data_IF_980389432182
#
_entry.id   IF_980389432182
#
_cell.length_a   1.000
_cell.length_b   1.000
_cell.length_c   1.000
_cell.angle_alpha   90.00
_cell.angle_beta   90.00
_cell.angle_gamma   90.00
#
_symmetry.space_group_name_H-M   'P 1'
#
loop_
_entity.id
_entity.type
_entity.pdbx_description
1 polymer ?
#
# COMPACT_ATOMS: atom_id res chain seq x y z
N UNK A 1 -3.75 -29.72 -7.18
CA UNK A 1 -2.59 -28.55 -6.47
C UNK A 1 -3.56 -27.77 -5.97
N UNK A 2 -2.94 -26.68 -5.11
CA UNK A 2 -3.92 -25.56 -4.95
C UNK A 2 -4.52 -24.54 -5.63
N UNK A 3 -3.34 -24.04 -6.96
CA UNK A 3 -4.08 -23.43 -7.90
C UNK A 3 -5.41 -24.01 -8.90
N UNK A 4 -4.87 -25.41 -8.86
CA UNK A 4 -6.62 -25.72 -9.79
C UNK A 4 -7.59 -25.24 -8.61
N UNK A 5 -7.31 -25.74 -7.38
CA UNK A 5 -8.76 -25.18 -6.43
C UNK A 5 -9.11 -23.49 -6.68
N UNK A 6 -7.89 -22.98 -6.20
CA UNK A 6 -8.59 -21.45 -6.70
C UNK A 6 -8.89 -21.13 -7.86
N UNK A 7 -8.45 -22.10 -9.15
CA UNK A 7 -8.84 -21.21 -10.66
C UNK A 7 -10.43 -22.11 -10.85
N UNK A 8 -10.79 -23.03 -9.90
CA UNK A 8 -11.84 -23.63 -9.68
C UNK A 8 -13.01 -22.71 -9.24
N UNK A 9 -12.42 -22.09 -7.73
CA UNK A 9 -13.29 -21.43 -7.22
C UNK A 9 -13.61 -19.71 -7.63
N UNK A 10 -12.45 -19.54 -8.12
CA UNK A 10 -12.82 -18.13 -8.87
C UNK A 10 -13.71 -17.87 -10.56
N UNK A 11 -13.58 -19.57 -10.89
CA UNK A 11 -14.74 -20.05 -12.07
C UNK A 11 -15.74 -19.91 -11.11
N UNK A 12 -16.18 -20.17 -10.12
CA UNK A 12 -17.44 -20.78 -9.80
C UNK A 12 -18.05 -19.15 -9.04
N UNK A 13 -17.14 -18.00 -8.59
CA UNK A 13 -17.28 -16.52 -8.66
C UNK A 13 -17.73 -16.14 -9.43
N UNK A 14 -17.29 -15.93 -10.90
CA UNK A 14 -17.32 -15.83 -12.22
C UNK A 14 -18.77 -16.59 -12.50
N UNK A 15 -19.05 -17.36 -12.59
CA UNK A 15 -20.57 -17.66 -12.68
C UNK A 15 -21.37 -17.56 -11.80
N UNK A 16 -21.85 -17.11 -10.85
CA UNK A 16 -22.25 -16.66 -9.88
C UNK A 16 -22.65 -15.00 -10.18
N UNK A 17 -21.47 -14.08 -10.18
CA UNK A 17 -21.78 -12.96 -10.60
C UNK A 17 -22.36 -12.79 -11.94
N UNK A 18 -21.82 -13.60 -13.03
CA UNK A 18 -22.98 -13.48 -14.30
C UNK A 18 -24.39 -13.20 -14.17
N UNK A 19 -25.01 -14.90 -13.40
CA UNK A 19 -26.39 -14.48 -12.69
C UNK A 19 -26.62 -13.45 -12.26
N UNK A 20 -25.95 -12.55 -11.65
CA UNK A 20 -26.38 -11.53 -10.48
C UNK A 20 -26.26 -9.91 -11.04
N UNK A 21 -27.90 -9.42 -11.85
CA UNK A 21 -27.76 -8.73 -12.03
C UNK A 21 -27.40 -7.22 -11.40
N UNK A 22 -26.16 -7.23 -11.75
CA UNK A 22 -25.21 -5.61 -11.05
C UNK A 22 -25.98 -4.89 -11.36
N UNK A 23 -26.63 -3.50 -10.62
CA UNK A 23 -26.80 -2.49 -10.51
C UNK A 23 -25.93 -1.72 -11.79
N UNK A 24 -26.02 -1.48 -12.66
CA UNK A 24 -25.37 -0.64 -13.51
C UNK A 24 -25.07 1.17 -13.29
N UNK A 25 -23.64 0.59 -12.69
CA UNK A 25 -23.04 2.06 -12.40
C UNK A 25 -23.50 3.58 -13.32
N UNK A 26 -23.22 3.08 -14.86
CA UNK A 26 -23.39 4.26 -16.19
C UNK A 26 -25.20 4.56 -16.21
N UNK A 27 -25.99 4.02 -15.87
CA UNK A 27 -27.42 4.50 -15.97
C UNK A 27 -27.84 5.15 -14.60
N UNK A 28 -27.00 5.34 -13.45
CA UNK A 28 -27.65 6.39 -12.31
C UNK A 28 -26.50 7.87 -12.57
N UNK A 29 -25.32 7.50 -13.42
CA UNK A 29 -24.66 8.64 -13.88
C UNK A 29 -25.33 9.61 -14.83
N UNK A 30 -26.05 8.75 -15.53
CA UNK A 30 -26.65 9.55 -16.74
C UNK A 30 -27.25 10.84 -15.90
N UNK A 31 -27.85 11.03 -14.80
CA UNK A 31 -28.58 12.10 -14.45
C UNK A 31 -27.44 12.85 -13.40
N UNK A 32 -26.59 12.11 -12.51
CA UNK A 32 -25.42 13.25 -12.38
C UNK A 32 -24.35 14.24 -13.23
N UNK A 33 -24.25 13.31 -14.67
CA UNK A 33 -23.46 13.88 -15.50
C UNK A 33 -24.68 15.09 -16.11
N UNK A 34 -25.57 15.37 -16.15
CA UNK A 34 -26.16 16.84 -16.44
C UNK A 34 -26.24 17.69 -15.38
N UNK A 35 -25.64 17.87 -14.05
CA UNK A 35 -25.36 18.34 -12.79
C UNK A 35 -24.18 18.75 -12.98
N UNK A 36 -23.10 17.64 -13.13
CA UNK A 36 -21.85 17.87 -13.75
C UNK A 36 -21.63 18.51 -14.56
N UNK A 37 -22.40 18.39 -15.62
CA UNK A 37 -21.96 19.78 -16.80
C UNK A 37 -22.18 20.97 -15.81
N UNK A 38 -22.75 21.33 -15.12
CA UNK A 38 -22.82 22.93 -14.57
C UNK A 38 -21.67 23.04 -13.96
N UNK A 39 -21.35 22.23 -13.15
CA UNK A 39 -20.03 22.91 -12.47
C UNK A 39 -18.77 22.11 -12.84
N UNK A 40 -18.28 22.24 -14.25
CA UNK A 40 -16.98 21.57 -14.92
C UNK A 40 -16.30 22.85 -15.04
N UNK A 41 -17.13 24.00 -14.99
CA UNK A 41 -16.11 25.15 -15.03
C UNK A 41 -15.72 25.43 -13.52
N UNK A 42 -15.56 24.51 -12.78
CA UNK A 42 -14.96 24.87 -11.35
C UNK A 42 -13.89 23.91 -10.99
N UNK A 43 -13.60 23.14 -12.59
CA UNK A 43 -12.35 21.90 -12.17
C UNK A 43 -11.27 22.52 -13.37
N UNK A 44 -10.30 21.96 -13.12
CA UNK A 44 -9.26 21.99 -14.24
C UNK A 44 -9.64 21.27 -15.24
N UNK A 45 -8.94 21.68 -16.23
CA UNK A 45 -9.11 20.88 -17.92
C UNK A 45 -8.41 19.53 -17.90
N UNK A 46 -7.48 19.36 -16.83
CA UNK A 46 -6.53 18.11 -16.80
C UNK A 46 -6.34 17.68 -15.45
N UNK A 47 -6.33 16.08 -15.35
CA UNK A 47 -5.59 15.73 -13.74
C UNK A 47 -4.40 16.08 -13.59
N UNK A 48 -3.62 15.98 -14.49
CA UNK A 48 -2.13 16.80 -14.48
C UNK A 48 -1.92 17.88 -13.66
N UNK A 49 -2.82 18.91 -14.24
CA UNK A 49 -2.62 20.01 -13.37
C UNK A 49 -3.04 19.78 -12.01
N UNK A 50 -3.19 19.02 -11.42
CA UNK A 50 -3.52 18.66 -9.53
C UNK A 50 -1.83 18.36 -8.72
N UNK A 51 -1.39 18.80 -8.42
CA UNK A 51 0.08 18.18 -8.29
C UNK A 51 -0.26 17.42 -7.09
N UNK A 52 -1.34 17.12 -6.34
CA UNK A 52 -1.75 16.13 -4.92
C UNK A 52 -1.99 14.69 -5.84
N UNK A 53 -2.13 14.64 -6.99
CA UNK A 53 -2.43 13.39 -7.62
C UNK A 53 -1.13 12.86 -8.58
N UNK A 54 -0.33 13.57 -8.54
CA UNK A 54 1.00 13.08 -8.72
C UNK A 54 1.83 13.06 -7.24
N UNK A 55 1.65 13.38 -6.15
CA UNK A 55 2.47 13.25 -5.01
C UNK A 55 1.65 11.82 -4.43
N UNK A 56 0.33 11.55 -4.56
CA UNK A 56 -0.47 10.54 -4.28
C UNK A 56 -0.48 9.07 -4.93
N UNK A 57 0.18 9.20 -6.54
CA UNK A 57 1.13 8.15 -7.11
C UNK A 57 2.42 7.65 -6.93
N UNK A 58 3.20 8.70 -6.31
CA UNK A 58 4.68 9.07 -5.58
C UNK A 58 4.56 8.39 -4.29
N UNK A 59 3.04 8.76 -3.78
CA UNK A 59 3.67 7.87 -2.25
C UNK A 59 2.62 6.20 -2.59
N UNK A 60 1.67 5.96 -3.36
CA UNK A 60 1.52 4.95 -3.73
C UNK A 60 3.00 3.90 -3.74
N UNK A 61 3.32 4.58 -4.70
CA UNK A 61 4.82 4.17 -5.39
C UNK A 61 5.84 3.57 -3.91
N UNK A 62 5.87 4.73 -3.08
CA UNK A 62 6.73 4.52 -2.11
C UNK A 62 6.27 3.18 -0.81
N UNK A 63 4.82 3.58 -0.72
CA UNK A 63 4.05 2.69 -0.08
C UNK A 63 4.60 1.22 -0.59
N UNK A 64 4.30 1.03 -2.24
CA UNK A 64 4.41 -0.60 -2.23
C UNK A 64 5.68 -0.72 -2.40
N UNK A 65 7.09 0.04 -2.23
CA UNK A 65 8.21 -0.01 -1.67
C UNK A 65 8.16 -0.70 -0.39
N UNK A 66 7.61 -0.52 0.47
CA UNK A 66 7.32 -1.07 2.27
C UNK A 66 6.68 -1.81 2.15
N UNK A 67 5.34 -2.51 1.20
CA UNK A 67 4.59 -3.40 1.12
C UNK A 67 5.57 -4.95 0.76
N UNK A 68 5.83 -4.54 -0.48
CA UNK A 68 7.11 -5.81 -1.32
C UNK A 68 8.18 -5.66 -0.47
N UNK A 69 8.99 -4.81 -0.47
CA UNK A 69 10.43 -4.31 0.27
C UNK A 69 10.49 -5.39 1.44
N UNK A 70 9.34 -4.90 2.87
CA UNK A 70 9.29 -5.65 3.87
C UNK A 70 9.92 -7.20 3.41
N UNK A 71 8.24 -7.98 2.93
CA UNK A 71 8.76 -9.46 2.37
C UNK A 71 10.06 -9.98 1.84
N UNK A 72 10.34 -9.26 1.25
CA UNK A 72 11.53 -9.44 -0.11
C UNK A 72 12.85 -9.55 0.99
N UNK A 73 12.78 -8.60 1.94
CA UNK A 73 14.22 -8.30 2.95
C UNK A 73 13.96 -9.16 3.90
N UNK A 74 13.56 -10.33 4.23
CA UNK A 74 13.01 -11.49 5.04
C UNK A 74 14.65 -12.31 4.97
N UNK A 75 14.60 -12.67 3.54
CA UNK A 75 15.74 -14.11 3.33
C UNK A 75 17.00 -12.99 3.50
N UNK A 76 17.17 -12.16 3.23
CA UNK A 76 18.92 -11.63 3.76
C UNK A 76 18.87 -11.81 5.39
N UNK A 77 18.09 -11.71 6.54
CA UNK A 77 17.91 -12.02 7.97
C UNK A 77 18.57 -13.38 8.23
N UNK A 78 18.20 -14.39 7.36
CA UNK A 78 18.50 -15.48 7.00
C UNK A 78 20.30 -15.96 7.03
N UNK A 79 20.61 -15.21 5.54
CA UNK A 79 21.51 -14.51 5.24
C UNK A 79 22.76 -14.24 6.18
N UNK A 80 22.14 -13.40 7.00
CA UNK A 80 23.14 -12.64 8.07
C UNK A 80 23.41 -13.28 9.11
N UNK A 81 22.39 -13.80 9.48
CA UNK A 81 22.19 -15.26 10.92
C UNK A 81 21.84 -16.59 10.64
N UNK A 82 22.68 -17.41 10.11
CA UNK A 82 22.15 -18.41 9.68
C UNK A 82 22.12 -19.53 10.90
N UNK A 83 21.94 -18.85 11.98
CA UNK A 83 21.59 -19.43 13.35
C UNK A 83 19.63 -19.17 13.47
N UNK A 84 19.05 -18.90 12.88
CA UNK A 84 17.74 -18.59 12.39
C UNK A 84 16.87 -19.46 12.47
N UNK A 85 15.92 -20.08 13.03
CA UNK A 85 15.48 -20.98 13.27
C UNK A 85 14.20 -21.39 11.71
N UNK A 86 13.98 -22.66 11.46
CA UNK A 86 12.87 -22.47 9.76
C UNK A 86 14.09 -21.87 8.95
N UNK A 87 13.11 -20.98 7.67
CA UNK A 87 13.67 -20.28 6.70
C UNK A 87 12.06 -19.22 6.52
N UNK A 88 13.27 -17.87 5.50
CA UNK A 88 12.07 -16.96 5.71
C UNK A 88 10.60 -17.34 5.06
N UNK A 89 10.76 -17.97 4.56
CA UNK A 89 9.58 -18.48 3.84
C UNK A 89 8.57 -18.71 4.42
N UNK A 90 8.82 -19.76 5.63
CA UNK A 90 7.98 -20.23 6.46
C UNK A 90 7.07 -19.04 7.42
N UNK A 91 8.07 -17.86 7.69
CA UNK A 91 7.34 -16.63 8.35
C UNK A 91 6.71 -15.61 7.35
N UNK A 92 6.90 -15.39 5.76
CA UNK A 92 6.19 -14.78 4.99
C UNK A 92 4.60 -14.94 5.33
N UNK A 93 3.86 -16.25 5.50
CA UNK A 93 2.81 -15.91 5.66
C UNK A 93 2.28 -14.85 7.20
N UNK A 94 3.04 -14.64 8.11
CA UNK A 94 2.55 -13.86 9.36
C UNK A 94 2.62 -12.76 8.70
N UNK A 95 3.40 -12.05 7.61
CA UNK A 95 3.09 -10.85 7.44
C UNK A 95 1.53 -10.53 6.86
N UNK A 96 1.84 -11.66 5.30
CA UNK A 96 0.25 -11.23 5.00
C UNK A 96 -0.58 -11.41 5.92
N UNK A 97 -1.09 -12.41 6.88
CA UNK A 97 -2.27 -12.80 7.57
C UNK A 97 -1.71 -11.82 8.73
N UNK A 98 -1.15 -10.83 9.22
CA UNK A 98 -1.21 -9.77 9.97
C UNK A 98 -1.59 -8.38 8.85
N UNK A 99 -1.39 -8.28 8.09
CA UNK A 99 -1.93 -7.64 6.47
C UNK A 99 -4.02 -7.81 6.77
N UNK A 100 -3.87 -9.31 6.87
CA UNK A 100 -5.29 -9.60 6.74
C UNK A 100 -5.89 -9.18 7.96
N UNK A 101 -5.47 -9.51 9.04
CA UNK A 101 -6.13 -9.35 10.34
C UNK A 101 -6.26 -7.78 10.13
N UNK A 102 -4.79 -6.65 10.23
CA UNK A 102 -5.53 -5.22 10.16
C UNK A 102 -6.38 -4.77 9.36
N UNK A 103 -6.32 -5.21 7.66
CA UNK A 103 -7.57 -4.79 7.40
C UNK A 103 -8.85 -4.93 8.03
N UNK A 104 -9.69 -6.30 8.61
CA UNK A 104 -10.73 -6.24 9.57
C UNK A 104 -10.45 -5.27 10.55
N UNK A 105 -9.10 -4.88 11.18
CA UNK A 105 -9.52 -4.09 12.23
C UNK A 105 -9.28 -2.08 11.91
N UNK A 106 -8.30 -2.25 11.00
CA UNK A 106 -8.40 -0.46 10.31
C UNK A 106 -9.74 -0.38 9.68
N UNK A 107 -10.69 -1.48 8.89
CA UNK A 107 -12.10 -0.70 8.59
C UNK A 107 -12.83 -0.43 9.60
N UNK A 108 -12.35 -1.08 11.03
CA UNK A 108 -14.00 -1.10 12.15
C UNK A 108 -13.67 0.33 12.41
N UNK A 109 -11.58 0.63 12.74
CA UNK A 109 -11.28 2.03 13.19
C UNK A 109 -11.62 3.09 12.06
N UNK A 110 -11.52 2.81 10.86
CA UNK A 110 -12.16 3.85 9.79
C UNK A 110 -13.47 4.57 10.35
N UNK A 111 -14.11 3.75 11.01
CA UNK A 111 -15.56 3.78 10.92
C UNK A 111 -15.60 4.63 11.90
N UNK A 112 -14.62 4.84 12.86
CA UNK A 112 -14.73 6.14 13.68
C UNK A 112 -13.77 7.03 13.82
N UNK A 113 -12.80 6.98 13.05
CA UNK A 113 -11.49 8.33 12.94
C UNK A 113 -11.49 8.56 11.81
N UNK A 114 -10.89 9.34 11.24
CA UNK A 114 -10.48 10.20 9.94
C UNK A 114 -9.46 9.53 9.31
N UNK A 115 -9.58 8.93 8.00
CA UNK A 115 -9.13 8.41 7.43
C UNK A 115 -7.57 9.27 7.45
N UNK A 116 -7.29 10.25 7.35
CA UNK A 116 -5.72 10.58 7.70
C UNK A 116 -5.12 10.80 8.64
N UNK A 117 -5.86 10.86 9.74
CA UNK A 117 -5.34 10.46 10.73
C UNK A 117 -4.98 9.05 11.29
N UNK A 118 -5.84 7.72 10.95
CA UNK A 118 -5.33 6.97 10.79
C UNK A 118 -4.66 6.36 9.87
N UNK A 119 -4.15 6.99 9.09
CA UNK A 119 -2.95 6.59 8.11
C UNK A 119 -1.75 6.69 9.03
N UNK A 120 -1.76 8.24 9.63
CA UNK A 120 -0.27 8.78 9.90
C UNK A 120 -0.02 8.12 11.37
N UNK A 121 -0.94 7.21 11.90
CA UNK A 121 -1.18 6.29 13.07
C UNK A 121 -0.11 4.85 12.35
N UNK A 122 -0.75 4.62 11.47
CA UNK A 122 -0.55 3.38 11.14
C UNK A 122 1.05 3.86 10.25
N UNK A 123 1.12 4.82 9.45
CA UNK A 123 2.75 4.93 9.32
C UNK A 123 3.97 5.17 10.17
N UNK A 124 3.58 6.00 11.49
CA UNK A 124 4.09 5.66 12.80
C UNK A 124 4.39 4.62 13.43
N UNK A 125 3.48 4.03 13.31
CA UNK A 125 3.53 2.55 13.83
C UNK A 125 4.66 1.41 13.09
N UNK A 126 4.13 1.48 11.90
CA UNK A 126 4.75 0.79 10.97
C UNK A 126 6.35 1.16 10.84
N UNK A 127 6.74 2.15 10.71
CA UNK A 127 7.97 2.83 11.17
C UNK A 127 8.45 2.23 11.79
N UNK A 128 7.90 2.73 13.27
CA UNK A 128 8.53 1.93 14.62
C UNK A 128 8.90 0.55 14.87
N UNK A 129 8.05 -0.41 14.24
CA UNK A 129 8.56 -1.20 13.74
C UNK A 129 9.35 -1.81 12.79
N UNK A 130 9.93 -1.38 12.18
CA UNK A 130 10.96 -1.57 11.06
C UNK A 130 11.99 -0.84 11.88
N UNK A 131 12.05 0.60 12.59
CA UNK A 131 12.81 0.63 13.75
C UNK A 131 13.31 -0.20 14.80
N UNK A 132 12.42 -0.60 15.37
CA UNK A 132 12.49 -1.63 16.03
C UNK A 132 13.46 -2.83 15.66
N UNK A 133 12.92 -3.82 14.75
CA UNK A 133 13.73 -4.65 14.09
C UNK A 133 15.37 -3.98 13.61
N UNK A 134 15.82 -3.38 13.59
CA UNK A 134 16.68 -2.35 13.64
C UNK A 134 18.02 -2.64 14.79
N UNK A 135 17.40 -2.55 16.03
CA UNK A 135 17.79 -2.60 16.95
C UNK A 135 17.77 -4.09 17.75
N UNK A 136 16.81 -5.15 17.42
CA UNK A 136 16.93 -6.29 18.14
C UNK A 136 17.72 -7.39 17.55
N UNK A 137 18.11 -8.09 18.43
CA UNK A 137 18.65 -9.46 17.41
C UNK A 137 17.75 -10.15 16.91
N UNK A 138 18.19 -11.59 15.92
CA UNK A 138 17.55 -12.66 15.57
C UNK A 138 16.00 -12.77 15.44
N UNK A 139 15.66 -13.51 16.35
CA UNK A 139 13.99 -13.84 15.84
C UNK A 139 12.85 -12.65 16.22
N UNK A 140 13.54 -11.75 17.04
CA UNK A 140 12.68 -10.62 17.45
C UNK A 140 12.88 -9.40 16.79
N UNK A 141 13.76 -9.29 15.49
CA UNK A 141 14.00 -8.24 14.45
C UNK A 141 13.59 -9.09 13.42
N UNK A 142 12.85 -9.97 13.44
CA UNK A 142 11.94 -11.10 12.09
C UNK A 142 11.07 -10.36 12.25
N UNK A 143 10.01 -10.67 13.88
CA UNK A 143 8.83 -10.40 14.46
C UNK A 143 8.72 -8.90 14.55
N UNK A 144 8.96 -8.60 14.79
CA UNK A 144 9.36 -6.88 14.35
C UNK A 144 9.16 -6.34 13.17
N UNK A 145 9.71 -6.86 12.36
CA UNK A 145 9.61 -6.73 10.66
C UNK A 145 7.86 -7.15 10.54
N UNK A 146 7.50 -8.32 10.37
CA UNK A 146 6.74 -9.00 10.63
C UNK A 146 5.43 -8.27 10.88
N UNK A 147 5.14 -7.80 11.98
CA UNK A 147 4.51 -7.10 12.85
C UNK A 147 3.52 -5.52 11.93
N UNK A 148 5.09 -5.12 11.23
CA UNK A 148 4.69 -4.08 10.49
C UNK A 148 3.58 -4.10 9.47
N UNK A 149 3.45 -5.14 8.77
CA UNK A 149 2.41 -5.66 8.13
C UNK A 149 1.03 -5.56 8.33
N UNK A 150 0.47 -5.31 9.82
CA UNK A 150 -0.63 -5.25 10.48
C UNK A 150 -0.92 -3.46 10.27
N UNK A 151 -0.04 -2.96 10.12
CA UNK A 151 -0.22 -1.43 9.90
C UNK A 151 -0.14 -1.07 8.23
N UNK A 152 0.55 -1.93 7.45
CA UNK A 152 0.56 -1.70 6.23
C UNK A 152 -0.98 -1.94 5.38
N UNK A 153 -2.01 -2.75 6.30
CA UNK A 153 -3.08 -3.12 5.62
C UNK A 153 -3.91 -2.53 4.91
N UNK A 154 -3.99 -1.48 5.82
CA UNK A 154 -5.08 0.16 5.61
C UNK A 154 -4.50 1.03 4.52
N UNK A 155 -3.00 1.08 4.86
CA UNK A 155 -2.38 2.24 3.83
C UNK A 155 -2.45 2.47 2.63
N UNK A 156 -2.82 1.74 1.78
CA UNK A 156 -3.10 1.75 0.24
C UNK A 156 -4.44 2.11 0.11
N UNK A 157 -5.52 1.98 0.82
CA UNK A 157 -6.56 2.55 0.14
C UNK A 157 -7.13 3.60 0.87
N UNK A 158 -6.11 4.17 2.01
CA UNK A 158 -5.99 5.43 2.49
C UNK A 158 -5.56 6.08 1.72
N UNK A 159 -4.37 6.15 0.77
CA UNK A 159 -2.90 7.01 0.61
C UNK A 159 -4.11 7.18 -1.08
N UNK A 160 -4.74 5.86 -1.58
CA UNK A 160 -5.74 6.48 -2.80
C UNK A 160 -6.60 7.54 -2.69
N UNK A 161 -7.60 6.83 -1.42
CA UNK A 161 -8.48 8.16 -1.38
C UNK A 161 -7.98 9.45 -1.22
N UNK A 162 -6.90 9.55 -0.56
CA UNK A 162 -6.24 11.25 -0.12
C UNK A 162 -6.13 11.76 -1.43
N UNK A 163 -5.49 11.09 -2.33
CA UNK A 163 -5.26 11.12 -3.88
C UNK A 163 -6.15 11.75 -4.57
N UNK A 164 -7.17 11.11 -4.26
CA UNK A 164 -8.47 11.59 -5.18
C UNK A 164 -9.39 12.44 -4.78
N UNK A 165 -8.97 13.36 -3.32
CA UNK A 165 -10.34 14.04 -2.88
C UNK A 165 -10.70 15.24 -3.59
N UNK A 166 -11.66 15.81 -3.81
CA UNK A 166 -11.95 17.10 -4.33
C UNK A 166 -11.65 16.84 -6.32
N UNK A 167 -11.60 16.14 -6.80
CA UNK A 167 -11.52 15.98 -8.53
C UNK A 167 -12.90 15.66 -9.11
N UNK A 168 -13.66 15.39 -8.59
CA UNK A 168 -15.11 15.40 -9.52
C UNK A 168 -15.19 14.44 -10.42
N UNK A 169 -15.69 15.34 -11.76
CA UNK A 169 -15.49 14.23 -12.86
C UNK A 169 -14.01 14.30 -13.44
N UNK A 170 -13.26 14.28 -12.77
CA UNK A 170 -11.95 13.82 -13.05
C UNK A 170 -11.12 12.62 -12.34
N UNK A 171 -11.74 12.03 -11.55
CA UNK A 171 -11.50 11.13 -10.65
C UNK A 171 -11.09 9.71 -11.15
N UNK A 172 -11.80 9.66 -12.40
CA UNK A 172 -11.66 8.37 -13.27
C UNK A 172 -10.22 7.99 -13.58
N UNK A 173 -10.17 9.16 -14.18
CA UNK A 173 -8.57 9.56 -14.73
C UNK A 173 -7.54 9.91 -14.05
N UNK A 174 -7.70 10.37 -12.80
CA UNK A 174 -6.72 10.62 -11.58
C UNK A 174 -6.43 8.93 -11.27
N UNK A 175 -7.71 8.37 -10.67
CA UNK A 175 -7.61 7.03 -10.23
C UNK A 175 -6.84 6.39 -10.97
N UNK A 176 -6.61 6.23 -12.28
CA UNK A 176 -5.24 5.52 -13.19
C UNK A 176 -4.27 6.02 -12.99
N UNK A 177 -3.89 7.37 -13.18
CA UNK A 177 -2.67 7.76 -12.78
C UNK A 177 -2.19 7.36 -11.45
N UNK A 178 -3.20 7.13 -10.25
CA UNK A 178 -2.69 7.15 -9.19
C UNK A 178 -1.94 5.47 -8.80
N UNK A 179 -3.03 4.89 -9.48
CA UNK A 179 -2.83 3.68 -9.90
C UNK A 179 -1.43 2.77 -10.55
N UNK A 180 -0.89 3.70 -11.49
CA UNK A 180 -0.14 3.81 -11.96
C UNK A 180 1.55 3.68 -10.84
N UNK A 181 1.45 3.68 -9.51
CA UNK A 181 2.21 4.05 -8.91
C UNK A 181 2.47 2.84 -8.49
N UNK A 182 1.93 1.40 -8.55
CA UNK A 182 2.08 0.33 -7.87
C UNK A 182 3.41 -0.04 -8.69
N UNK A 183 3.54 0.36 -9.48
CA UNK A 183 5.03 0.26 -10.33
C UNK A 183 6.24 0.45 -9.33
N UNK A 184 5.73 1.27 -8.27
CA UNK A 184 7.04 1.40 -7.08
C UNK A 184 7.41 -0.85 -6.58
N UNK A 185 6.51 -1.15 -6.34
CA UNK A 185 6.70 -2.34 -6.06
C UNK A 185 7.02 -3.64 -6.71
N UNK A 186 7.44 -3.01 -7.83
CA UNK A 186 8.54 -3.89 -8.91
C UNK A 186 9.77 -2.90 -9.00
N UNK A 187 9.76 -1.73 -8.64
CA UNK A 187 11.25 -1.57 -8.72
C UNK A 187 11.71 -1.04 -7.89
N UNK A 188 10.88 -0.67 -6.76
CA UNK A 188 11.65 0.03 -5.02
C UNK A 188 12.32 -1.26 -4.76
N UNK A 189 11.50 -2.34 -4.41
CA UNK A 189 12.09 -3.81 -3.75
C UNK A 189 13.68 -4.06 -4.82
N UNK A 190 13.56 -4.13 -6.25
CA UNK A 190 14.63 -4.21 -6.83
C UNK A 190 15.68 -3.53 -6.50
N UNK A 191 16.10 -2.18 -6.41
CA UNK A 191 16.43 -1.23 -5.85
C UNK A 191 17.11 -1.65 -4.38
N UNK A 192 16.27 -2.01 -3.51
CA UNK A 192 16.80 -2.42 -2.06
C UNK A 192 17.52 -3.55 -2.27
N UNK A 193 17.12 -4.89 -3.16
CA UNK A 193 17.67 -5.75 -3.43
C UNK A 193 19.40 -5.94 -4.02
N UNK A 194 19.59 -4.67 -4.89
CA UNK A 194 20.75 -4.62 -5.06
C UNK A 194 21.45 -3.79 -3.93
N UNK A 195 21.24 -2.88 -3.10
CA UNK A 195 21.95 -2.29 -1.92
C UNK A 195 21.94 -3.30 -0.84
N UNK A 196 20.91 -4.98 -0.78
CA UNK A 196 21.42 -5.64 0.22
C UNK A 196 22.62 -6.30 -0.18
N UNK A 197 22.63 -7.12 -2.02
CA UNK A 197 23.40 -7.35 -2.00
C UNK A 197 24.87 -6.74 -2.28
N UNK A 198 25.23 -5.51 -1.89
CA UNK A 198 26.49 -4.65 -1.86
C UNK A 198 26.82 -5.60 -0.54
N UNK A 199 28.37 -5.23 -0.60
CA UNK A 199 28.90 -5.68 0.52
C UNK A 199 29.31 -4.30 1.45
N UNK A 200 29.47 -3.43 0.73
CA UNK A 200 29.78 -1.95 1.44
C UNK A 200 28.38 -1.06 2.03
N UNK A 201 27.11 -1.88 1.70
CA UNK A 201 26.02 -1.17 1.88
C UNK A 201 25.18 -1.88 2.99
N UNK A 202 24.85 -3.13 2.79
CA UNK A 202 24.31 -4.53 3.06
C UNK A 202 22.50 -3.91 3.47
N UNK A 203 22.17 -4.78 4.32
CA UNK A 203 20.55 -4.38 5.26
C UNK A 203 20.43 -3.24 5.86
N UNK A 204 21.49 -2.95 6.23
CA UNK A 204 21.06 -1.18 7.43
C UNK A 204 20.77 -0.58 6.73
N UNK A 205 21.12 -0.03 5.19
CA UNK A 205 20.85 0.89 4.37
C UNK A 205 19.20 0.43 3.58
N UNK A 206 19.31 -0.14 3.67
CA UNK A 206 17.95 -1.21 2.82
C UNK A 206 16.83 -0.90 3.73
N UNK A 207 16.99 -1.24 4.87
CA UNK A 207 16.46 -0.29 5.99
C UNK A 207 16.57 0.87 6.54
N UNK A 208 17.38 1.71 6.40
CA UNK A 208 17.39 3.62 5.71
C UNK A 208 16.37 3.92 4.85
N UNK A 209 16.39 3.19 3.44
CA UNK A 209 15.52 3.61 2.61
C UNK A 209 14.22 3.18 3.02
N UNK A 210 13.67 2.13 3.80
CA UNK A 210 11.93 2.42 4.01
C UNK A 210 11.96 3.66 4.56
N UNK A 211 12.81 3.64 5.98
CA UNK A 211 12.53 5.29 6.51
C UNK A 211 11.85 6.66 5.82
N UNK A 212 12.87 6.61 4.45
CA UNK A 212 12.59 7.67 3.10
C UNK A 212 11.34 7.31 2.41
N UNK A 213 10.91 6.12 2.31
CA UNK A 213 9.15 5.72 1.98
C UNK A 213 8.70 6.71 2.62
N UNK A 214 8.76 5.69 4.12
CA UNK A 214 7.60 6.23 5.11
C UNK A 214 7.47 7.84 5.47
N UNK A 215 8.84 8.09 5.36
CA UNK A 215 8.69 9.76 5.35
C UNK A 215 7.83 10.39 4.47
N UNK A 216 8.26 10.03 3.50
CA UNK A 216 7.33 10.68 2.21
C UNK A 216 5.93 10.36 2.65
N UNK A 217 5.64 9.05 2.58
CA UNK A 217 4.06 9.07 2.48
C UNK A 217 3.10 9.98 3.76
N UNK A 218 4.09 9.53 4.84
CA UNK A 218 3.73 10.71 5.99
C UNK A 218 3.87 11.92 5.55
N UNK A 219 4.51 12.95 5.19
CA UNK A 219 4.42 13.97 4.11
C UNK A 219 3.46 14.31 3.64
N UNK A 220 3.35 13.32 2.84
CA UNK A 220 2.00 13.32 1.55
C UNK A 220 0.87 13.41 2.27
N UNK A 221 0.54 12.33 3.62
CA UNK A 221 -0.61 12.25 4.23
C UNK A 221 -0.89 14.05 4.57
N UNK A 222 0.15 14.36 5.45
CA UNK A 222 -0.55 15.98 6.28
C UNK A 222 -0.56 17.09 5.41
N UNK A 223 0.33 16.99 4.46
CA UNK A 223 1.07 18.14 3.28
C UNK A 223 0.40 17.68 2.06
N UNK A 224 0.62 17.28 1.37
CA UNK A 224 0.66 16.60 -0.39
C UNK A 224 -0.38 16.35 -0.69
N UNK A 225 -1.56 16.00 0.16
CA UNK A 225 -3.41 15.76 0.29
C UNK A 225 -3.62 17.05 0.20
N UNK A 226 -3.15 18.02 0.70
CA UNK A 226 -4.01 19.42 1.21
C UNK A 226 -3.97 20.12 -0.39
N UNK A 227 -5.06 20.48 -0.69
CA UNK A 227 -5.82 21.06 -1.82
C UNK A 227 -5.49 22.56 -1.14
#
# INVERSE_FOLDING_TARGET
GPFLMLGIFAIAIAAILFFIKLPDPDKDKAADDVEAAADLKQYKSSVFQYPHVWFGALAIAMYMGLEIGIPSMLPAYWKADPSLPGSATEYLPFYWGGMMVGRFVGSAILAKFKARTLLSCCLILGAACVGISFFLPGMYAVYAMLAAGLFHSVMWPLIFNLGLQELGPLTKNASGLINMGVLGGATLPLVMGTVVDNPSLGVGVAIMMMFVYYAYVFWFCNFGSKI
#
